data_IF_746735254978
#
_entry.id   IF_746735254978
#
_cell.length_a   1.000
_cell.length_b   1.000
_cell.length_c   1.000
_cell.angle_alpha   90.00
_cell.angle_beta   90.00
_cell.angle_gamma   90.00
#
_symmetry.space_group_name_H-M   'P 1'
#
loop_
_entity.id
_entity.type
_entity.pdbx_description
1 polymer ?
#
# COMPACT_ATOMS: atom_id res chain seq x y z
N UNK A 1 0.16 30.55 49.58
CA UNK A 1 0.12 30.73 48.48
C UNK A 1 1.16 31.52 47.33
N UNK A 2 1.48 30.94 45.93
CA UNK A 2 2.53 31.09 44.96
C UNK A 2 4.01 30.07 44.72
N UNK A 3 4.10 29.77 43.32
CA UNK A 3 4.99 28.48 43.33
C UNK A 3 4.89 27.83 42.65
N UNK A 4 4.24 27.96 41.27
CA UNK A 4 4.67 27.80 40.11
C UNK A 4 5.53 26.54 39.46
N UNK A 5 4.69 26.27 38.29
CA UNK A 5 5.49 25.12 37.80
C UNK A 5 6.41 25.43 36.53
N UNK A 6 7.30 23.94 37.19
CA UNK A 6 8.88 23.51 36.23
C UNK A 6 8.74 22.37 35.79
N UNK A 7 9.23 22.27 34.57
CA UNK A 7 9.10 20.88 32.95
C UNK A 7 9.87 19.62 33.95
N UNK A 8 9.05 18.93 33.65
CA UNK A 8 10.10 17.65 33.49
C UNK A 8 10.74 17.37 32.46
N UNK A 9 11.71 16.72 32.30
CA UNK A 9 12.88 16.28 31.35
C UNK A 9 12.73 15.09 31.63
N UNK A 10 12.53 14.16 30.12
CA UNK A 10 12.55 12.97 30.03
C UNK A 10 14.10 12.36 30.18
N UNK A 11 14.33 11.54 30.56
CA UNK A 11 16.02 11.33 30.30
C UNK A 11 16.26 9.76 31.28
N UNK A 12 15.93 8.37 31.02
CA UNK A 12 16.70 7.39 32.24
C UNK A 12 15.63 6.71 32.73
N UNK A 13 15.17 5.62 32.41
CA UNK A 13 14.38 4.97 33.47
C UNK A 13 15.09 4.09 34.48
N UNK A 14 15.80 5.09 35.67
CA UNK A 14 15.96 4.02 36.58
C UNK A 14 14.84 4.14 37.59
N UNK A 15 14.45 3.26 38.49
CA UNK A 15 13.30 2.76 39.11
C UNK A 15 14.24 2.51 39.80
N UNK A 16 14.49 3.13 41.25
CA UNK A 16 14.79 3.25 42.83
C UNK A 16 13.70 2.72 43.47
N UNK A 17 13.55 1.27 43.88
CA UNK A 17 12.62 0.63 44.72
C UNK A 17 13.03 0.91 46.35
N UNK A 18 12.63 1.56 46.88
CA UNK A 18 13.18 2.05 48.25
C UNK A 18 12.53 0.97 49.20
N UNK A 19 12.71 0.36 49.97
CA UNK A 19 12.54 -0.70 50.89
C UNK A 19 12.83 0.09 52.27
N UNK A 20 11.74 0.62 52.78
CA UNK A 20 12.51 1.40 54.28
C UNK A 20 12.02 0.01 55.45
N UNK A 21 13.37 -0.37 55.06
CA UNK A 21 13.43 -1.79 57.03
C UNK A 21 13.87 -0.62 57.79
N UNK A 22 13.11 -0.73 58.82
CA UNK A 22 13.65 -0.23 60.33
C UNK A 22 14.41 -0.79 61.14
N UNK A 23 15.92 -0.91 60.86
CA UNK A 23 16.82 -1.23 62.06
C UNK A 23 17.75 -1.21 61.56
N UNK A 24 19.13 -0.18 62.06
CA UNK A 24 20.41 -0.31 61.45
C UNK A 24 20.67 0.21 60.21
N UNK A 25 21.58 1.47 59.87
CA UNK A 25 22.11 1.67 58.79
C UNK A 25 23.53 1.24 58.33
N UNK A 26 22.79 0.80 56.74
CA UNK A 26 23.81 0.87 56.46
C UNK A 26 23.41 0.31 54.57
N UNK A 27 23.11 1.40 53.97
CA UNK A 27 22.61 1.25 52.19
C UNK A 27 24.20 0.95 51.57
N UNK A 28 24.19 -0.79 51.25
CA UNK A 28 24.75 -1.01 49.79
C UNK A 28 24.36 -1.34 49.12
N UNK A 29 24.98 0.01 47.89
CA UNK A 29 24.02 0.10 46.88
C UNK A 29 24.36 -1.25 45.61
N UNK A 30 23.88 -2.52 45.72
CA UNK A 30 24.04 -3.27 45.00
C UNK A 30 23.41 -3.16 43.62
N UNK A 31 23.80 -2.86 42.50
CA UNK A 31 23.84 -2.38 41.51
C UNK A 31 23.01 -3.76 40.81
N UNK A 32 22.06 -4.29 40.94
CA UNK A 32 21.37 -5.36 40.22
C UNK A 32 21.09 -4.69 38.74
N UNK A 33 22.04 -5.53 37.54
CA UNK A 33 22.26 -5.11 36.17
C UNK A 33 21.59 -6.07 35.76
N UNK A 34 19.92 -5.58 35.78
CA UNK A 34 18.71 -6.01 35.12
C UNK A 34 19.00 -6.52 33.96
N UNK A 35 19.33 -7.91 32.97
CA UNK A 35 19.84 -7.62 31.48
C UNK A 35 18.77 -7.12 30.62
N UNK A 36 18.86 -6.12 29.63
CA UNK A 36 17.97 -5.51 28.94
C UNK A 36 17.33 -6.79 28.04
N UNK A 37 15.63 -7.35 28.05
CA UNK A 37 15.22 -8.33 27.57
C UNK A 37 15.66 -8.03 26.08
N UNK A 38 16.12 -9.44 25.25
CA UNK A 38 16.44 -9.47 24.09
C UNK A 38 15.88 -8.26 22.87
N UNK A 39 14.78 -8.43 23.42
CA UNK A 39 13.71 -7.68 22.24
C UNK A 39 14.20 -6.06 22.19
N UNK A 40 14.19 -5.63 23.49
CA UNK A 40 14.39 -3.93 24.12
C UNK A 40 15.23 -3.28 22.75
N UNK A 41 16.48 -3.62 22.67
CA UNK A 41 17.65 -3.42 22.18
C UNK A 41 17.14 -3.46 20.39
N UNK A 42 16.48 -4.57 19.95
CA UNK A 42 16.06 -4.87 18.48
C UNK A 42 15.13 -3.39 18.20
N UNK A 43 14.23 -2.95 18.83
CA UNK A 43 13.29 -2.06 18.59
C UNK A 43 14.05 -0.70 18.79
N UNK A 44 14.68 -0.07 19.81
CA UNK A 44 16.12 0.98 19.59
C UNK A 44 16.89 0.95 18.16
N UNK A 45 17.13 -0.13 17.52
CA UNK A 45 17.90 0.24 16.83
C UNK A 45 17.04 0.43 15.69
N UNK A 46 16.05 -0.48 15.02
CA UNK A 46 14.91 0.01 14.41
C UNK A 46 14.75 1.49 14.43
N UNK A 47 14.25 1.65 15.66
CA UNK A 47 13.42 2.94 15.78
C UNK A 47 14.78 4.42 15.04
N UNK A 48 16.18 3.89 15.48
CA UNK A 48 17.14 4.82 14.72
C UNK A 48 16.99 4.91 13.79
N UNK A 49 17.00 4.02 12.82
CA UNK A 49 17.32 3.64 11.95
C UNK A 49 15.60 4.57 10.92
N UNK A 50 14.64 4.45 11.45
CA UNK A 50 13.19 4.75 10.94
C UNK A 50 13.19 6.35 11.55
N UNK A 51 13.73 6.36 12.39
CA UNK A 51 13.49 7.81 12.97
C UNK A 51 14.59 8.67 12.29
N UNK A 52 15.90 8.41 12.01
CA UNK A 52 17.08 9.11 11.12
C UNK A 52 16.13 9.62 9.40
N UNK A 53 15.61 8.45 8.92
CA UNK A 53 15.19 8.06 7.57
C UNK A 53 13.99 9.47 7.54
N UNK A 54 13.03 8.92 7.92
CA UNK A 54 11.59 9.60 8.08
C UNK A 54 11.46 10.44 8.82
N UNK A 55 11.73 10.66 10.40
CA UNK A 55 11.51 11.63 11.65
C UNK A 55 10.41 10.62 11.78
N UNK A 56 9.84 9.99 11.81
CA UNK A 56 8.97 8.67 12.42
C UNK A 56 9.67 8.22 13.20
N UNK A 57 8.57 7.98 14.42
CA UNK A 57 8.45 7.14 15.70
C UNK A 57 8.08 5.90 15.32
N UNK A 58 8.38 4.51 14.87
CA UNK A 58 8.18 2.97 14.70
C UNK A 58 7.09 2.68 15.75
N UNK A 59 6.94 3.16 17.24
CA UNK A 59 6.16 2.67 17.72
C UNK A 59 4.83 3.37 18.09
N UNK A 60 4.57 4.27 16.71
CA UNK A 60 3.28 5.26 16.81
C UNK A 60 2.46 4.84 15.95
N UNK A 61 2.66 3.96 14.70
CA UNK A 61 1.49 3.28 14.06
C UNK A 61 2.24 1.70 14.19
N UNK A 62 0.35 1.61 14.65
CA UNK A 62 0.23 0.08 14.77
C UNK A 62 0.69 -1.05 13.38
N UNK A 63 0.80 -0.14 12.43
CA UNK A 63 1.13 -1.48 11.16
C UNK A 63 1.97 -0.64 10.10
N UNK A 64 2.36 -1.80 9.21
CA UNK A 64 3.43 -1.29 8.52
C UNK A 64 2.62 -0.85 7.16
N UNK A 65 1.50 -0.67 7.16
CA UNK A 65 0.47 0.17 6.34
C UNK A 65 0.31 1.17 6.84
N UNK A 66 -0.01 1.52 8.33
CA UNK A 66 0.19 2.53 8.85
C UNK A 66 1.19 3.94 8.92
N UNK A 67 1.90 2.92 8.69
CA UNK A 67 3.43 3.47 8.99
C UNK A 67 4.02 3.93 7.70
N UNK A 68 3.62 3.13 6.36
CA UNK A 68 3.90 3.88 4.92
C UNK A 68 2.76 5.09 4.35
N UNK A 69 1.29 4.46 4.68
CA UNK A 69 0.70 5.86 4.40
C UNK A 69 1.15 7.19 5.11
N UNK A 70 1.40 6.76 6.47
CA UNK A 70 1.91 8.06 7.38
C UNK A 70 2.84 8.89 6.81
N UNK A 71 4.10 8.06 6.29
CA UNK A 71 5.29 8.86 5.42
C UNK A 71 5.08 9.30 4.11
N UNK A 72 4.21 8.66 3.58
CA UNK A 72 3.77 9.30 2.38
C UNK A 72 3.12 10.37 2.18
N UNK A 73 1.96 10.95 3.53
CA UNK A 73 1.37 11.82 3.79
C UNK A 73 1.81 12.90 4.51
N UNK A 74 3.38 12.66 5.03
CA UNK A 74 4.00 14.06 5.25
C UNK A 74 5.00 14.60 4.63
N UNK A 75 5.04 13.99 3.44
CA UNK A 75 5.50 15.13 2.32
C UNK A 75 4.16 15.75 1.89
N UNK A 76 4.57 17.32 2.29
CA UNK A 76 3.84 18.07 2.94
C UNK A 76 3.25 18.72 1.41
N UNK A 77 4.60 18.51 0.23
CA UNK A 77 4.43 18.90 -0.83
C UNK A 77 3.52 18.32 -1.51
N UNK A 78 3.66 17.29 -1.74
CA UNK A 78 2.83 15.76 -1.87
C UNK A 78 1.01 16.11 -2.13
N UNK A 79 1.24 16.34 -1.02
CA UNK A 79 -0.49 16.71 -0.61
C UNK A 79 -1.21 17.46 -1.24
N UNK A 80 -0.74 19.22 -1.47
CA UNK A 80 -1.12 19.78 -2.01
C UNK A 80 -1.08 20.07 -3.22
N UNK A 81 -0.58 19.10 -3.76
CA UNK A 81 -0.28 18.94 -5.57
C UNK A 81 -1.09 17.74 -6.11
N UNK A 82 -1.42 16.88 -4.97
CA UNK A 82 -2.25 15.44 -5.78
C UNK A 82 -3.12 15.21 -4.68
N UNK A 83 -4.54 16.24 -4.47
CA UNK A 83 -5.52 15.73 -3.75
C UNK A 83 -6.81 15.02 -3.87
N UNK A 84 -6.07 14.21 -3.11
CA UNK A 84 -7.02 13.03 -3.28
C UNK A 84 -8.86 12.75 -2.74
N UNK A 85 -9.45 12.93 -4.12
CA UNK A 85 -11.00 13.20 -3.51
C UNK A 85 -11.63 11.95 -2.72
N UNK A 86 -12.10 11.93 -1.44
CA UNK A 86 -12.46 10.99 -0.78
C UNK A 86 -13.84 10.71 -1.41
N UNK A 87 -14.38 9.38 -2.03
CA UNK A 87 -15.54 9.42 -2.76
C UNK A 87 -16.60 9.40 -1.55
N UNK A 88 -18.08 9.84 -2.25
CA UNK A 88 -19.24 9.00 -1.23
C UNK A 88 -19.70 7.55 -2.00
N UNK A 89 -20.77 7.27 -0.68
CA UNK A 89 -21.29 5.53 -0.87
C UNK A 89 -21.06 5.35 -2.15
N UNK A 90 -22.11 6.08 -2.89
CA UNK A 90 -22.50 5.48 -4.30
C UNK A 90 -21.79 5.76 -5.15
N UNK A 91 -20.49 6.71 -5.05
CA UNK A 91 -19.27 5.97 -6.14
C UNK A 91 -18.26 5.09 -5.68
N UNK A 92 -18.08 4.80 -4.25
CA UNK A 92 -17.11 3.74 -3.64
C UNK A 92 -17.88 2.49 -4.21
N UNK A 93 -19.82 2.23 -3.53
CA UNK A 93 -19.75 0.95 -4.04
C UNK A 93 -19.70 0.29 -5.40
N UNK A 94 -19.83 1.78 -6.37
CA UNK A 94 -19.54 1.12 -7.61
C UNK A 94 -18.55 1.16 -8.24
N UNK A 95 -17.67 1.13 -7.46
CA UNK A 95 -15.79 1.34 -8.27
C UNK A 95 -15.64 -0.41 -7.55
N UNK A 96 -15.80 -0.41 -6.19
CA UNK A 96 -15.54 -1.57 -5.53
C UNK A 96 -16.19 -2.87 -6.29
N UNK A 97 -17.35 -2.92 -7.21
CA UNK A 97 -17.41 -3.73 -7.94
C UNK A 97 -16.99 -4.06 -8.41
N UNK A 98 -15.82 -3.74 -9.67
CA UNK A 98 -15.30 -3.71 -10.38
C UNK A 98 -13.28 -3.87 -9.71
N UNK A 99 -13.45 -3.91 -8.42
CA UNK A 99 -12.17 -4.30 -7.64
C UNK A 99 -11.80 -5.86 -7.45
N UNK A 100 -10.43 -6.23 -8.58
CA UNK A 100 -10.54 -7.52 -8.39
C UNK A 100 -9.21 -8.16 -7.86
N UNK A 101 -9.30 -9.36 -7.51
CA UNK A 101 -7.78 -10.13 -7.04
C UNK A 101 -7.07 -9.79 -8.10
N UNK A 102 -5.89 -11.37 -7.93
CA UNK A 102 -4.75 -10.98 -9.10
C UNK A 102 -5.28 -11.78 -9.73
N UNK A 103 -4.85 -12.08 -11.23
CA UNK A 103 -5.00 -13.28 -12.04
C UNK A 103 -4.39 -14.58 -11.70
N UNK A 104 -5.29 -16.04 -11.20
CA UNK A 104 -4.82 -16.87 -10.31
C UNK A 104 -5.71 -17.65 -11.43
N UNK A 105 -4.97 -19.03 -12.09
CA UNK A 105 -5.08 -19.99 -13.13
C UNK A 105 -5.03 -21.04 -12.23
N UNK A 106 -5.85 -22.42 -12.89
CA UNK A 106 -5.65 -23.45 -12.07
C UNK A 106 -5.07 -24.30 -13.44
N UNK A 107 -3.53 -24.94 -13.07
CA UNK A 107 -3.00 -25.72 -13.82
C UNK A 107 -2.92 -27.24 -13.47
N UNK A 108 -2.67 -28.02 -14.13
CA UNK A 108 -2.62 -29.60 -14.15
C UNK A 108 -1.14 -29.70 -13.16
N UNK A 109 -1.20 -29.79 -11.78
CA UNK A 109 0.17 -29.97 -10.79
C UNK A 109 1.27 -31.11 -11.28
N UNK A 110 1.06 -31.04 -12.68
CA UNK A 110 2.53 -31.80 -13.78
C UNK A 110 3.22 -30.70 -14.27
N UNK A 111 4.30 -31.02 -14.93
CA UNK A 111 4.83 -29.72 -16.02
C UNK A 111 6.35 -31.08 -15.73
N UNK A 112 6.76 -30.74 -17.42
CA UNK A 112 8.50 -30.81 -17.32
C UNK A 112 9.47 -29.90 -17.91
N UNK A 113 10.68 -29.89 -17.88
CA UNK A 113 11.26 -28.51 -17.98
C UNK A 113 10.86 -26.56 -18.00
N UNK A 114 10.00 -26.86 -16.59
CA UNK A 114 9.20 -25.36 -16.42
C UNK A 114 10.31 -23.90 -16.02
N UNK A 115 9.89 -23.32 -16.46
CA UNK A 115 10.48 -21.88 -16.20
C UNK A 115 9.80 -21.03 -15.54
N UNK A 116 10.04 -20.49 -14.17
CA UNK A 116 9.25 -19.74 -12.85
C UNK A 116 9.72 -18.28 -13.28
N UNK A 117 9.11 -17.13 -13.56
CA UNK A 117 9.29 -15.52 -13.68
C UNK A 117 8.50 -15.00 -12.78
N UNK A 118 9.12 -14.17 -12.30
CA UNK A 118 8.18 -13.10 -11.24
C UNK A 118 8.71 -11.74 -12.03
N UNK A 119 7.45 -10.91 -11.83
CA UNK A 119 7.72 -9.62 -11.62
C UNK A 119 8.38 -8.74 -10.48
N UNK A 120 9.90 -7.81 -10.74
CA UNK A 120 10.29 -7.30 -9.86
C UNK A 120 9.21 -6.02 -9.41
N UNK A 121 8.79 -6.24 -7.94
CA UNK A 121 7.69 -5.49 -7.32
C UNK A 121 6.76 -4.85 -8.31
N UNK A 122 6.00 -5.10 -8.98
CA UNK A 122 4.87 -4.96 -9.88
C UNK A 122 3.98 -4.56 -9.69
N UNK A 123 3.48 -3.80 -8.38
CA UNK A 123 2.33 -2.99 -7.72
C UNK A 123 2.97 -1.83 -7.67
N UNK A 124 4.24 -1.38 -6.81
CA UNK A 124 5.39 -0.37 -6.92
C UNK A 124 5.34 0.19 -8.50
N UNK A 125 5.59 -0.75 -9.25
CA UNK A 125 6.29 -0.14 -10.73
C UNK A 125 5.11 0.20 -11.20
N UNK A 126 3.44 -0.05 -11.26
CA UNK A 126 2.73 0.48 -11.74
C UNK A 126 2.38 1.65 -11.19
N UNK A 127 2.41 1.95 -9.88
CA UNK A 127 2.22 3.23 -9.01
C UNK A 127 3.40 3.80 -9.45
N UNK A 128 4.26 3.31 -9.93
CA UNK A 128 4.96 4.82 -10.11
C UNK A 128 5.25 5.40 -11.52
N UNK A 129 5.08 4.71 -12.90
CA UNK A 129 4.94 4.44 -13.82
C UNK A 129 3.89 5.24 -14.67
N UNK A 130 2.74 4.65 -14.51
CA UNK A 130 1.19 5.07 -14.77
C UNK A 130 0.36 6.26 -14.41
N UNK A 131 -0.41 6.88 -15.21
CA UNK A 131 -1.05 8.02 -15.14
C UNK A 131 -2.54 6.83 -13.76
N UNK A 132 -2.84 8.24 -13.11
CA UNK A 132 -3.82 7.47 -12.07
C UNK A 132 -5.53 8.56 -12.01
N UNK A 133 -6.03 8.26 -11.57
CA UNK A 133 -7.66 8.40 -11.29
C UNK A 133 -7.34 9.66 -10.46
N UNK A 134 -7.68 10.84 -11.10
CA UNK A 134 -7.63 11.83 -9.95
C UNK A 134 -8.53 12.68 -10.56
N UNK A 135 -8.86 13.91 -9.53
CA UNK A 135 -9.80 14.73 -9.59
C UNK A 135 -11.49 14.41 -9.56
N UNK A 136 -12.27 14.66 -9.10
CA UNK A 136 -13.97 14.52 -8.75
C UNK A 136 -14.35 13.65 -9.48
N UNK A 137 -14.88 12.56 -9.33
CA UNK A 137 -15.10 11.43 -10.11
C UNK A 137 -16.99 12.04 -11.08
N UNK A 138 -17.25 11.90 -12.10
CA UNK A 138 -18.65 12.31 -12.53
C UNK A 138 -19.11 11.30 -13.79
N UNK A 139 -20.22 11.38 -12.48
CA UNK A 139 -21.14 10.10 -13.27
C UNK A 139 -21.34 10.31 -14.85
N UNK A 140 -20.92 9.15 -15.89
CA UNK A 140 -22.10 9.44 -17.17
C UNK A 140 -22.36 7.99 -17.43
N UNK A 141 -23.42 8.64 -18.67
CA UNK A 141 -24.03 7.09 -18.99
C UNK A 141 -24.55 7.54 -20.55
N UNK A 142 -25.44 6.16 -20.43
CA UNK A 142 -25.43 6.36 -23.00
C UNK A 142 -23.82 6.28 -23.34
N UNK A 143 -22.98 5.38 -22.87
CA UNK A 143 -21.28 5.23 -23.54
C UNK A 143 -21.40 4.51 -24.56
N UNK A 144 -22.41 3.65 -25.13
CA UNK A 144 -22.26 2.23 -26.14
C UNK A 144 -21.87 3.41 -26.92
N UNK A 145 -22.19 4.62 -27.72
CA UNK A 145 -21.77 5.22 -28.75
C UNK A 145 -19.95 5.76 -28.72
N UNK A 146 -19.88 5.92 -27.47
CA UNK A 146 -18.41 6.64 -27.01
C UNK A 146 -16.97 5.86 -27.35
N UNK A 147 -16.01 6.29 -27.79
CA UNK A 147 -14.64 5.66 -28.19
C UNK A 147 -13.83 4.84 -27.18
N UNK A 148 -14.29 4.36 -27.03
CA UNK A 148 -13.08 3.20 -25.85
C UNK A 148 -12.35 4.63 -25.19
N UNK A 149 -11.19 4.43 -26.41
CA UNK A 149 -10.08 5.18 -25.99
C UNK A 149 -9.83 6.13 -25.05
N UNK A 150 -11.20 7.35 -25.30
CA UNK A 150 -11.65 8.37 -24.81
C UNK A 150 -11.60 8.45 -23.54
N UNK A 151 -12.16 7.64 -22.71
CA UNK A 151 -12.67 7.11 -21.79
C UNK A 151 -11.48 6.32 -20.54
N UNK A 152 -11.65 7.69 -19.56
CA UNK A 152 -10.92 7.12 -18.30
C UNK A 152 -11.32 6.95 -17.30
N UNK A 153 -11.26 6.18 -16.30
CA UNK A 153 -12.03 5.74 -14.79
C UNK A 153 -12.49 4.66 -15.07
N UNK A 154 -13.87 4.04 -14.20
CA UNK A 154 -14.70 2.95 -13.85
C UNK A 154 -15.93 2.91 -14.26
N UNK A 155 -16.07 2.08 -15.21
CA UNK A 155 -17.20 1.54 -16.10
C UNK A 155 -17.83 0.25 -16.15
N UNK A 156 -19.20 0.36 -16.12
CA UNK A 156 -19.92 -0.87 -16.34
C UNK A 156 -19.94 -1.51 -17.75
N UNK A 157 -19.97 -2.24 -18.33
CA UNK A 157 -19.84 -2.75 -19.84
C UNK A 157 -19.96 -4.08 -20.25
N UNK A 158 -20.87 -4.17 -21.22
CA UNK A 158 -21.15 -5.23 -21.52
C UNK A 158 -19.39 -5.66 -22.62
N UNK A 159 -19.52 -6.68 -22.23
CA UNK A 159 -18.13 -7.78 -22.56
C UNK A 159 -18.75 -8.45 -23.39
N UNK A 160 -17.59 -8.79 -24.97
CA UNK A 160 -18.21 -9.93 -25.51
C UNK A 160 -16.62 -10.85 -26.25
N UNK A 161 -15.98 -11.55 -24.89
CA UNK A 161 -14.57 -11.91 -25.08
C UNK A 161 -14.81 -13.38 -25.91
N UNK A 162 -13.94 -13.14 -27.43
CA UNK A 162 -13.55 -14.36 -27.98
C UNK A 162 -13.82 -16.04 -27.44
N UNK A 163 -14.40 -16.63 -27.91
CA UNK A 163 -14.60 -18.22 -27.52
C UNK A 163 -13.13 -18.89 -27.69
N UNK A 164 -12.62 -18.83 -28.70
CA UNK A 164 -11.05 -19.14 -28.77
C UNK A 164 -9.78 -18.92 -28.20
N UNK A 165 -10.19 -17.82 -27.65
CA UNK A 165 -8.92 -17.52 -26.44
C UNK A 165 -8.29 -18.48 -25.23
N UNK A 166 -7.40 -18.66 -24.76
CA UNK A 166 -6.78 -19.81 -24.45
C UNK A 166 -6.29 -19.55 -22.91
N UNK A 167 -6.86 -18.02 -22.60
CA UNK A 167 -5.99 -17.22 -21.47
C UNK A 167 -7.27 -15.66 -21.53
N UNK A 168 -8.55 -15.76 -21.22
CA UNK A 168 -9.05 -14.76 -20.95
C UNK A 168 -8.71 -13.82 -20.17
N UNK A 169 -8.85 -12.64 -20.34
CA UNK A 169 -8.11 -11.35 -19.42
C UNK A 169 -8.96 -10.51 -18.51
N UNK A 170 -9.92 -10.34 -19.05
CA UNK A 170 -11.49 -9.61 -17.93
C UNK A 170 -11.67 -10.85 -17.21
N UNK A 171 -11.49 -10.33 -15.99
CA UNK A 171 -12.26 -10.92 -14.24
C UNK A 171 -13.83 -11.09 -14.41
N UNK A 172 -14.50 -11.91 -14.14
CA UNK A 172 -16.00 -11.86 -13.73
C UNK A 172 -16.18 -12.57 -12.43
N UNK A 173 -16.45 -11.98 -11.70
CA UNK A 173 -17.68 -12.58 -9.56
C UNK A 173 -18.73 -13.54 -10.23
N UNK A 174 -18.30 -14.39 -10.12
CA UNK A 174 -19.56 -15.30 -9.51
C UNK A 174 -20.03 -15.71 -8.33
N UNK A 175 -20.52 -15.87 -7.88
CA UNK A 175 -21.50 -15.67 -6.89
C UNK A 175 -20.24 -16.05 -5.21
N UNK A 176 -19.20 -17.17 -5.72
CA UNK A 176 -18.19 -17.15 -4.54
C UNK A 176 -16.91 -17.49 -5.24
N UNK A 177 -16.69 -17.21 -6.28
CA UNK A 177 -15.57 -17.16 -7.18
C UNK A 177 -14.69 -16.10 -8.61
N UNK A 178 -13.41 -15.81 -8.35
CA UNK A 178 -13.30 -15.14 -9.28
C UNK A 178 -12.86 -15.91 -10.19
N UNK A 179 -13.67 -15.80 -11.95
CA UNK A 179 -13.64 -16.55 -12.98
C UNK A 179 -13.02 -15.57 -14.12
N UNK A 180 -12.59 -16.04 -15.08
CA UNK A 180 -11.61 -15.60 -16.53
C UNK A 180 -12.48 -16.44 -17.47
N UNK A 181 -13.89 -15.85 -17.89
CA UNK A 181 -14.61 -16.35 -19.06
C UNK A 181 -14.35 -15.81 -20.10
N UNK A 182 -14.39 -16.85 -21.37
CA UNK A 182 -15.14 -16.62 -22.66
C UNK A 182 -16.36 -15.93 -22.25
N UNK A 183 -16.82 -15.09 -23.64
CA UNK A 183 -18.71 -15.45 -23.98
C UNK A 183 -18.74 -13.72 -23.84
N UNK A 184 -20.09 -13.83 -23.35
CA UNK A 184 -20.90 -12.33 -23.22
C UNK A 184 -20.87 -12.44 -21.83
N UNK A 185 -20.49 -11.34 -21.18
CA UNK A 185 -20.61 -10.75 -19.56
C UNK A 185 -20.76 -9.28 -19.59
N UNK A 186 -21.39 -9.01 -18.63
CA UNK A 186 -21.12 -7.39 -18.39
C UNK A 186 -20.83 -7.12 -16.78
N UNK A 187 -19.78 -6.25 -16.74
CA UNK A 187 -18.95 -6.34 -15.50
C UNK A 187 -18.50 -4.97 -15.41
N UNK A 188 -17.59 -4.53 -14.10
CA UNK A 188 -17.34 -3.19 -14.05
C UNK A 188 -15.84 -3.21 -14.25
N UNK A 189 -14.87 -2.48 -15.03
CA UNK A 189 -13.80 -2.31 -15.12
C UNK A 189 -12.97 -1.28 -14.76
N UNK A 190 -11.86 -1.21 -14.57
CA UNK A 190 -10.77 0.14 -15.55
C UNK A 190 -11.06 -0.04 -16.54
N UNK A 191 -10.95 1.82 -17.07
CA UNK A 191 -10.68 1.32 -18.46
C UNK A 191 -9.96 1.25 -19.46
N UNK A 192 -8.55 1.17 -18.70
CA UNK A 192 -7.59 0.45 -19.28
C UNK A 192 -7.60 -0.58 -19.15
N UNK A 193 -8.20 -1.85 -18.71
CA UNK A 193 -8.56 -3.09 -18.38
C UNK A 193 -9.26 -3.51 -19.80
N UNK A 194 -10.16 -2.85 -19.76
CA UNK A 194 -11.41 -2.49 -21.34
C UNK A 194 -10.39 -2.46 -22.62
N UNK A 195 -9.48 -1.84 -22.54
CA UNK A 195 -8.60 -1.20 -23.50
C UNK A 195 -7.82 -2.53 -24.03
N UNK A 196 -7.35 -2.77 -22.74
CA UNK A 196 -6.15 -4.01 -23.11
C UNK A 196 -6.46 -5.35 -23.52
N UNK A 197 -7.80 -5.84 -23.09
CA UNK A 197 -8.21 -6.46 -23.12
C UNK A 197 -8.21 -7.02 -24.59
N UNK A 198 -8.90 -6.17 -25.70
CA UNK A 198 -8.68 -6.44 -27.16
C UNK A 198 -10.31 -7.48 -27.56
N UNK A 199 -11.28 -6.63 -26.57
CA UNK A 199 -12.46 -7.73 -26.49
C UNK A 199 -13.42 -6.93 -27.61
N UNK A 200 -14.64 -7.36 -27.62
CA UNK A 200 -15.53 -6.67 -28.28
C UNK A 200 -16.32 -5.87 -26.96
N UNK A 201 -16.30 -4.37 -26.61
CA UNK A 201 -16.62 -3.98 -25.70
C UNK A 201 -17.46 -2.69 -25.66
N UNK A 202 -18.55 -2.67 -25.14
CA UNK A 202 -19.61 -1.24 -25.35
C UNK A 202 -19.74 -0.89 -23.76
N UNK A 203 -19.01 -0.20 -23.76
CA UNK A 203 -19.34 1.10 -21.89
C UNK A 203 -21.18 1.24 -21.77
N UNK A 204 -20.82 1.10 -20.77
CA UNK A 204 -23.13 1.74 -20.59
C UNK A 204 -23.20 2.96 -19.72
N UNK A 205 -22.19 2.80 -18.41
CA UNK A 205 -22.08 4.25 -17.74
C UNK A 205 -21.28 3.88 -16.86
N UNK A 206 -20.77 5.05 -16.36
CA UNK A 206 -19.97 4.93 -14.98
C UNK A 206 -19.31 6.24 -14.40
N UNK A 207 -17.85 6.17 -14.21
CA UNK A 207 -17.25 7.35 -13.37
C UNK A 207 -15.97 7.60 -14.76
N UNK A 208 -16.41 8.74 -15.06
CA UNK A 208 -15.01 9.38 -15.49
C UNK A 208 -14.40 10.36 -14.24
N UNK A 209 -12.94 9.99 -14.80
CA UNK A 209 -11.20 10.42 -13.67
C UNK A 209 -10.58 11.41 -14.79
N UNK A 210 -10.18 12.40 -14.30
CA UNK A 210 -9.39 13.01 -14.64
C UNK A 210 -8.19 12.31 -14.54
N UNK A 211 -6.92 12.55 -15.69
CA UNK A 211 -5.91 11.86 -16.07
C UNK A 211 -4.93 12.71 -15.19
N UNK A 212 -4.62 11.97 -14.11
CA UNK A 212 -3.10 12.79 -13.38
C UNK A 212 -2.40 11.92 -13.02
N UNK A 213 -0.61 12.70 -13.08
CA UNK A 213 0.34 11.94 -13.08
C UNK A 213 0.23 11.11 -11.65
N UNK A 214 1.14 10.36 -11.46
CA UNK A 214 1.17 9.18 -10.30
C UNK A 214 1.50 9.84 -9.28
N UNK A 215 0.65 10.04 -8.29
CA UNK A 215 1.31 10.71 -6.86
C UNK A 215 1.44 9.94 -5.97
N UNK A 216 2.20 9.13 -6.51
CA UNK A 216 3.31 7.83 -5.96
C UNK A 216 4.57 7.64 -6.24
N UNK A 217 4.47 8.51 -7.28
CA UNK A 217 6.05 8.60 -8.44
C UNK A 217 7.47 8.65 -7.50
N UNK A 218 7.28 9.64 -6.49
CA UNK A 218 8.65 10.43 -6.22
C UNK A 218 8.64 9.25 -4.79
N UNK A 219 7.33 8.91 -4.41
CA UNK A 219 7.64 7.72 -2.67
C UNK A 219 8.18 6.18 -3.06
N UNK A 220 7.32 6.00 -4.06
CA UNK A 220 8.37 4.73 -5.34
C UNK A 220 9.57 5.01 -5.56
N UNK A 221 10.03 5.90 -6.04
CA UNK A 221 11.46 6.14 -6.61
C UNK A 221 12.33 6.52 -5.10
N UNK A 222 11.92 6.84 -4.31
CA UNK A 222 12.97 7.21 -2.86
C UNK A 222 13.19 6.05 -2.29
N UNK A 223 11.87 5.19 -1.95
CA UNK A 223 12.26 4.19 -1.56
C UNK A 223 12.36 2.75 -2.32
N UNK A 224 12.69 2.73 -3.47
CA UNK A 224 13.38 2.11 -4.28
C UNK A 224 14.77 2.18 -4.86
N UNK A 225 15.07 3.45 -4.47
CA UNK A 225 16.81 3.64 -4.63
C UNK A 225 17.54 3.26 -3.26
N UNK A 226 16.49 3.94 -2.06
CA UNK A 226 17.01 3.27 -0.69
C UNK A 226 17.27 2.01 -0.34
N UNK A 227 16.09 0.99 -0.99
CA UNK A 227 16.53 -0.66 -1.23
C UNK A 227 17.71 -0.51 -1.46
N UNK A 228 18.21 -0.40 -3.05
CA UNK A 228 18.93 -0.70 -3.88
C UNK A 228 20.47 -0.94 -3.07
N UNK A 229 20.49 0.61 -2.34
CA UNK A 229 21.56 1.06 -1.45
C UNK A 229 21.91 0.40 -0.28
N UNK A 230 20.77 -0.21 0.46
CA UNK A 230 20.63 -0.84 1.48
C UNK A 230 21.18 -2.81 0.96
N UNK A 231 20.72 -2.94 -0.08
CA UNK A 231 21.34 -4.38 -0.74
C UNK A 231 23.24 -4.31 -1.30
N UNK A 232 23.20 -3.40 -1.78
CA UNK A 232 24.49 -2.72 -1.83
C UNK A 232 25.65 -2.70 -0.72
N UNK A 233 25.00 -2.30 0.24
CA UNK A 233 25.69 -2.18 1.86
C UNK A 233 25.41 -3.76 2.42
N UNK A 234 25.32 -4.79 2.04
CA UNK A 234 24.51 -6.05 2.81
C UNK A 234 23.15 -5.73 3.98
N UNK A 235 22.67 -4.46 3.98
CA UNK A 235 21.98 -4.40 5.00
C UNK A 235 20.19 -4.71 4.13
N UNK A 236 20.14 -6.26 4.48
CA UNK A 236 19.18 -6.94 4.28
C UNK A 236 17.81 -7.07 4.77
N UNK A 237 17.88 -6.58 6.57
CA UNK A 237 16.89 -6.00 7.09
C UNK A 237 16.24 -4.71 6.62
N UNK A 238 17.01 -3.60 6.43
CA UNK A 238 16.19 -2.53 5.82
C UNK A 238 16.01 -2.16 4.17
N UNK A 239 16.96 -3.56 3.15
CA UNK A 239 16.19 -3.70 2.01
C UNK A 239 14.80 -4.53 2.12
N UNK A 240 14.62 -5.49 2.94
CA UNK A 240 13.44 -5.94 3.39
C UNK A 240 12.25 -4.76 3.51
N UNK A 241 12.83 -4.06 4.91
CA UNK A 241 11.66 -2.76 5.04
C UNK A 241 11.37 -1.81 3.98
N UNK A 242 12.07 -1.53 3.49
CA UNK A 242 11.74 -0.86 1.98
C UNK A 242 10.80 -1.45 1.17
N UNK A 243 11.20 -2.80 0.49
CA UNK A 243 10.22 -3.38 -0.21
C UNK A 243 9.24 -3.80 0.52
N UNK A 244 8.96 -3.73 1.91
CA UNK A 244 7.05 -3.70 2.67
C UNK A 244 6.77 -2.50 2.38
N UNK A 245 7.35 -1.54 2.85
CA UNK A 245 6.51 -0.34 2.54
C UNK A 245 6.50 0.10 1.45
N UNK A 246 7.13 -0.12 0.43
CA UNK A 246 6.12 0.04 -0.93
C UNK A 246 5.38 -0.87 -1.78
N UNK A 247 5.24 -2.21 -1.00
CA UNK A 247 3.90 -2.78 -1.48
C UNK A 247 2.76 -2.92 -0.52
N UNK A 248 3.01 -2.33 0.58
CA UNK A 248 1.56 -2.00 1.71
C UNK A 248 1.23 -0.66 1.49
N UNK A 249 1.49 0.14 0.50
CA UNK A 249 0.85 1.38 0.43
C UNK A 249 -0.32 0.90 -0.51
N UNK A 250 -0.31 0.20 -1.63
CA UNK A 250 -1.39 -0.35 -2.25
C UNK A 250 -2.21 -0.65 -1.06
#
# INVERSE_FOLDING_TARGET
MQGQTGQFLVGSSKKFIMHKDRKKGRMANQEIVIPKRPGKERNERAQEIHWSKFQIDTEDPMTLSALAMRIFRQNDDYYKNFPIHIPNRNVDTFIRRGHYGGHTDVYKPFGEDLYYYDVNSLYPFVMKEFPMPGGVPVWRKNLEEVELDTLFGFFEAYVECPSHISRPFLPYKDQNSLLFPTGKFIGIYYSEELKYAGYEIRPLRGYMFEKMSSPFEEFISNLYESRQEARRAGDEAMAYVYKILMNTLY
#
